data_IF_703548790691
#
_entry.id   IF_703548790691
#
_cell.length_a   1.000
_cell.length_b   1.000
_cell.length_c   1.000
_cell.angle_alpha   90.00
_cell.angle_beta   90.00
_cell.angle_gamma   90.00
#
_symmetry.space_group_name_H-M   'P 1'
#
loop_
_entity.id
_entity.type
_entity.pdbx_description
1 polymer ?
#
# COMPACT_ATOMS: atom_id res chain seq x y z
N UNK A 1 -11.93 6.08 -0.38
CA UNK A 1 -12.52 4.57 -0.66
C UNK A 1 -12.97 5.25 -1.94
N UNK A 2 -12.97 4.77 -2.85
CA UNK A 2 -13.48 5.33 -4.34
C UNK A 2 -14.78 4.57 -4.41
N UNK A 3 -16.36 5.69 -4.96
CA UNK A 3 -17.58 4.55 -4.30
C UNK A 3 -17.86 4.44 -5.71
N UNK A 4 -18.12 2.65 -5.46
CA UNK A 4 -18.63 1.88 -7.05
C UNK A 4 -19.96 1.79 -6.87
N UNK A 5 -19.88 3.25 -7.73
CA UNK A 5 -21.58 3.98 -8.38
C UNK A 5 -20.44 4.59 -9.79
N UNK A 6 -22.15 4.42 -10.52
CA UNK A 6 -21.56 4.67 -12.10
C UNK A 6 -21.91 6.27 -11.72
N UNK A 7 -21.32 6.41 -12.64
CA UNK A 7 -20.98 8.40 -12.52
C UNK A 7 -21.74 8.41 -13.73
N UNK A 8 -22.73 7.64 -14.47
CA UNK A 8 -23.96 8.56 -15.18
C UNK A 8 -25.25 8.15 -14.57
N UNK A 9 -25.63 7.45 -13.41
CA UNK A 9 -26.81 7.28 -13.08
C UNK A 9 -26.86 6.97 -11.49
N UNK A 10 -25.45 7.02 -11.22
CA UNK A 10 -25.21 6.68 -9.34
C UNK A 10 -25.66 5.49 -9.13
N UNK A 11 -26.28 4.35 -9.71
CA UNK A 11 -26.43 3.27 -9.74
C UNK A 11 -24.99 2.31 -9.07
N UNK A 12 -25.38 1.51 -7.85
CA UNK A 12 -24.72 0.38 -7.03
C UNK A 12 -24.15 -0.45 -8.43
N UNK A 13 -22.59 -0.36 -8.31
CA UNK A 13 -21.95 -1.45 -9.49
C UNK A 13 -21.19 -2.72 -8.66
N UNK A 14 -20.35 -3.55 -9.05
CA UNK A 14 -20.06 -5.00 -8.29
C UNK A 14 -19.01 -5.10 -9.43
N UNK A 15 -17.93 -5.70 -8.78
CA UNK A 15 -16.89 -6.44 -9.05
C UNK A 15 -17.27 -7.52 -9.61
N UNK A 16 -17.03 -8.20 -10.73
CA UNK A 16 -17.07 -9.63 -11.28
C UNK A 16 -15.96 -10.40 -11.47
N UNK A 17 -14.93 -9.96 -11.73
CA UNK A 17 -13.58 -10.43 -12.24
C UNK A 17 -12.42 -9.67 -11.70
N UNK A 18 -11.39 -9.84 -12.09
CA UNK A 18 -9.97 -9.73 -11.83
C UNK A 18 -9.36 -10.01 -12.73
N UNK A 19 -8.41 -9.19 -13.55
CA UNK A 19 -7.44 -9.49 -14.90
C UNK A 19 -6.26 -9.95 -13.89
N UNK A 20 -5.68 -10.90 -13.89
CA UNK A 20 -4.36 -11.02 -13.61
C UNK A 20 -3.19 -11.23 -14.16
N UNK A 21 -3.32 -11.59 -15.77
CA UNK A 21 -2.38 -11.13 -17.28
C UNK A 21 -1.74 -9.72 -17.06
N UNK A 22 -0.49 -9.80 -16.79
CA UNK A 22 0.05 -8.15 -17.24
C UNK A 22 -0.24 -7.46 -18.14
N UNK A 23 0.25 -8.42 -19.62
CA UNK A 23 0.18 -8.20 -21.12
C UNK A 23 -1.26 -7.94 -21.59
N UNK A 24 -2.55 -8.30 -20.90
CA UNK A 24 -3.94 -7.93 -21.25
C UNK A 24 -4.11 -6.53 -20.34
N UNK A 25 -3.30 -6.66 -18.98
CA UNK A 25 -4.39 -4.82 -18.49
C UNK A 25 -3.29 -4.03 -18.85
N UNK A 26 -2.27 -4.51 -19.64
CA UNK A 26 -1.20 -3.44 -20.18
C UNK A 26 -2.10 -2.64 -21.71
N UNK A 27 -2.61 -3.83 -22.54
CA UNK A 27 -3.73 -3.79 -23.63
C UNK A 27 -4.69 -2.96 -23.19
N UNK A 28 -5.71 -2.97 -22.17
CA UNK A 28 -6.26 -2.66 -21.94
C UNK A 28 -5.92 -1.00 -21.32
N UNK A 29 -4.81 -0.71 -21.07
CA UNK A 29 -4.84 0.82 -20.31
C UNK A 29 -4.18 1.37 -21.50
N UNK A 30 -3.63 1.13 -22.42
CA UNK A 30 -2.66 1.61 -23.89
C UNK A 30 -4.34 1.74 -24.59
N UNK A 31 -5.14 0.76 -24.30
CA UNK A 31 -6.27 1.12 -24.93
C UNK A 31 -7.17 2.21 -24.76
N UNK A 32 -7.06 3.18 -23.17
CA UNK A 32 -8.26 3.88 -23.07
C UNK A 32 -6.62 5.45 -23.27
N UNK A 33 -5.51 5.29 -23.95
CA UNK A 33 -4.53 6.50 -23.09
C UNK A 33 -4.28 6.44 -22.08
N UNK A 34 -4.49 5.83 -21.00
CA UNK A 34 -3.91 5.50 -19.93
C UNK A 34 -2.22 5.09 -19.72
N UNK A 35 -1.65 6.11 -19.74
CA UNK A 35 -0.02 5.41 -19.34
C UNK A 35 0.46 4.38 -18.47
N UNK A 36 1.16 3.27 -18.75
CA UNK A 36 1.38 2.30 -17.88
C UNK A 36 2.39 2.48 -17.23
N UNK A 37 3.31 3.76 -17.33
CA UNK A 37 3.90 3.88 -15.85
C UNK A 37 3.41 4.05 -14.59
N UNK A 38 3.97 3.30 -13.50
CA UNK A 38 3.75 3.31 -12.78
C UNK A 38 3.90 4.76 -11.48
N UNK A 39 2.90 5.01 -10.74
CA UNK A 39 3.42 5.86 -10.27
C UNK A 39 4.46 6.53 -9.23
N UNK A 40 4.69 7.54 -9.24
CA UNK A 40 5.93 7.49 -8.43
C UNK A 40 6.17 7.17 -7.11
N UNK A 41 7.11 6.50 -7.15
CA UNK A 41 7.21 5.69 -5.22
C UNK A 41 6.65 7.36 -4.11
N UNK A 42 6.17 7.69 -3.53
CA UNK A 42 6.23 8.50 -2.69
C UNK A 42 6.52 7.59 -1.24
N UNK A 43 7.90 9.09 -0.33
CA UNK A 43 7.89 8.33 0.84
C UNK A 43 6.83 8.33 1.62
N UNK A 44 6.81 7.29 2.44
CA UNK A 44 5.92 6.80 3.33
C UNK A 44 5.13 8.21 4.25
N UNK A 45 4.12 8.60 4.00
CA UNK A 45 3.64 10.20 5.01
C UNK A 45 3.77 9.39 6.09
N UNK A 46 3.64 9.75 7.38
CA UNK A 46 3.70 9.53 8.54
C UNK A 46 1.98 9.65 8.47
N UNK A 47 0.86 8.98 9.72
CA UNK A 47 0.27 9.09 9.51
C UNK A 47 0.04 10.76 10.32
N UNK A 48 -1.47 11.39 10.12
CA UNK A 48 -1.48 12.51 10.90
C UNK A 48 -1.53 12.46 12.28
N UNK A 49 -0.59 13.21 12.90
CA UNK A 49 0.19 13.12 14.47
C UNK A 49 -1.08 13.60 14.82
N UNK A 50 -2.25 13.18 15.20
CA UNK A 50 -2.53 13.08 16.82
C UNK A 50 -1.95 13.76 17.74
N UNK A 51 -1.76 14.19 18.69
CA UNK A 51 -1.15 14.74 19.67
C UNK A 51 -1.62 13.72 20.80
N UNK A 52 -1.23 12.42 20.45
CA UNK A 52 -1.32 11.43 21.61
C UNK A 52 0.34 11.43 22.43
N UNK A 53 0.01 11.97 23.10
CA UNK A 53 0.85 12.14 24.60
C UNK A 53 0.58 11.00 25.22
N UNK A 54 1.74 10.00 24.55
CA UNK A 54 2.07 8.68 25.22
C UNK A 54 2.74 9.35 26.42
N UNK A 55 2.27 9.25 27.31
CA UNK A 55 3.27 9.34 28.80
C UNK A 55 4.13 8.48 29.43
N UNK A 56 4.71 7.32 27.93
CA UNK A 56 5.95 6.63 28.42
C UNK A 56 6.78 6.26 27.63
N UNK A 57 7.28 7.54 27.45
CA UNK A 57 8.61 7.58 26.11
C UNK A 57 9.62 6.89 26.60
N UNK A 58 9.65 5.38 26.24
CA UNK A 58 11.26 4.23 26.09
C UNK A 58 11.13 4.40 24.42
N UNK A 59 12.57 4.78 24.09
CA UNK A 59 13.53 4.59 23.06
C UNK A 59 13.30 2.71 23.15
N UNK A 60 12.84 2.46 21.87
CA UNK A 60 13.18 0.89 21.36
C UNK A 60 14.07 0.51 21.07
N UNK A 61 15.04 0.19 22.03
CA UNK A 61 16.74 -0.62 21.69
C UNK A 61 16.37 -1.72 21.15
N UNK A 62 15.94 -1.45 20.03
CA UNK A 62 16.40 -2.32 18.72
C UNK A 62 17.69 -2.79 18.03
N UNK A 63 18.35 -3.68 19.21
CA UNK A 63 19.58 -4.71 18.92
C UNK A 63 19.34 -5.85 20.04
N UNK A 64 18.97 -6.63 19.23
CA UNK A 64 19.14 -8.23 20.31
C UNK A 64 19.70 -8.88 19.24
N UNK A 65 19.90 -8.87 18.09
CA UNK A 65 20.78 -9.96 16.90
C UNK A 65 22.24 -10.28 17.31
N UNK A 66 22.88 -9.70 18.86
CA UNK A 66 24.15 -10.65 18.57
C UNK A 66 24.39 -11.45 20.68
N UNK A 67 23.06 -12.14 20.22
CA UNK A 67 23.43 -13.15 21.21
C UNK A 67 23.44 -15.09 21.45
N UNK A 68 23.73 -14.64 19.47
CA UNK A 68 23.69 -16.28 19.30
C UNK A 68 24.78 -17.06 19.05
N UNK A 69 26.36 -16.15 18.85
CA UNK A 69 27.35 -16.72 19.12
C UNK A 69 28.32 -16.86 19.99
N UNK A 70 28.35 -18.27 20.63
CA UNK A 70 29.48 -18.23 22.04
C UNK A 70 28.54 -19.34 23.00
N UNK A 71 28.60 -20.55 22.74
CA UNK A 71 28.68 -21.78 23.57
C UNK A 71 29.34 -22.26 22.95
N UNK A 72 30.64 -22.72 23.50
CA UNK A 72 32.28 -23.60 23.15
C UNK A 72 31.52 -25.23 23.83
N UNK A 73 31.26 -25.90 22.99
CA UNK A 73 31.15 -27.27 23.47
C UNK A 73 32.51 -27.70 23.09
#
# INVERSE_FOLDING_TARGET
MLPLVCPRCSGAMRILAFVTEAATVRRILDHMGKGITPAPLSPSQAPPCADFAWEGGGEADIDQRTAFENEPG
#
